data_IF_986467057008
#
_entry.id   IF_986467057008
#
_cell.length_a   1.000
_cell.length_b   1.000
_cell.length_c   1.000
_cell.angle_alpha   90.00
_cell.angle_beta   90.00
_cell.angle_gamma   90.00
#
_symmetry.space_group_name_H-M   'P 1'
#
loop_
_entity.id
_entity.type
_entity.pdbx_description
1 polymer ?
#
# COMPACT_ATOMS: atom_id res chain seq x y z
N UNK A 1 7.16 -35.08 3.51
CA UNK A 1 6.32 -34.41 4.39
C UNK A 1 6.70 -32.84 4.71
N UNK A 2 8.04 -32.36 5.35
CA UNK A 2 8.31 -31.74 5.85
C UNK A 2 8.59 -30.48 5.02
N UNK A 3 9.22 -30.72 3.92
CA UNK A 3 8.91 -29.63 3.15
C UNK A 3 7.85 -28.97 2.45
N UNK A 4 6.59 -29.46 2.52
CA UNK A 4 5.30 -29.04 2.27
C UNK A 4 4.83 -28.32 3.45
N UNK A 5 5.33 -28.54 4.36
CA UNK A 5 4.70 -27.31 5.69
C UNK A 5 5.86 -26.50 5.99
N UNK A 6 6.63 -26.05 5.96
CA UNK A 6 7.53 -25.00 5.43
C UNK A 6 7.41 -24.28 4.34
N UNK A 7 6.39 -24.64 3.32
CA UNK A 7 6.14 -23.89 2.12
C UNK A 7 4.90 -23.65 1.95
N UNK A 8 3.85 -24.07 3.19
CA UNK A 8 2.58 -23.32 3.07
C UNK A 8 2.45 -22.05 3.44
N UNK A 9 1.21 -21.33 2.32
CA UNK A 9 1.69 -20.29 2.59
C UNK A 9 1.00 -19.17 3.74
N UNK A 10 0.81 -20.07 4.35
CA UNK A 10 0.52 -19.43 6.33
C UNK A 10 1.23 -19.55 7.00
N UNK A 11 2.38 -20.35 6.84
CA UNK A 11 3.53 -20.39 7.58
C UNK A 11 4.90 -19.46 7.39
N UNK A 12 4.52 -19.19 5.71
CA UNK A 12 5.13 -17.97 4.70
C UNK A 12 5.19 -16.83 5.27
N UNK A 13 3.76 -16.86 5.47
CA UNK A 13 2.82 -15.20 5.75
C UNK A 13 3.35 -14.86 7.75
N UNK A 14 2.87 -15.94 8.24
CA UNK A 14 3.36 -15.67 9.48
C UNK A 14 5.19 -15.64 9.67
N UNK A 15 5.54 -16.10 8.90
CA UNK A 15 7.09 -15.77 8.87
C UNK A 15 7.36 -14.03 8.63
N UNK A 16 6.73 -13.60 7.97
CA UNK A 16 6.76 -11.99 7.78
C UNK A 16 6.17 -11.19 8.84
N UNK A 17 4.99 -11.41 8.69
CA UNK A 17 4.05 -10.76 9.57
C UNK A 17 3.31 -11.54 10.70
N UNK A 18 3.16 -11.72 11.93
CA UNK A 18 2.36 -12.56 12.59
C UNK A 18 0.86 -12.48 12.55
N UNK A 19 0.27 -13.83 12.26
CA UNK A 19 -0.96 -14.08 11.77
C UNK A 19 -2.15 -13.09 12.53
N UNK A 20 -1.47 -13.00 13.31
CA UNK A 20 -2.93 -12.30 14.31
C UNK A 20 -2.82 -10.45 13.73
N UNK A 21 -1.79 -10.16 13.34
CA UNK A 21 -1.75 -8.55 13.15
C UNK A 21 -2.32 -8.78 10.89
N UNK A 22 -1.64 -9.71 10.52
CA UNK A 22 -2.27 -9.99 9.49
C UNK A 22 -3.32 -10.42 9.60
N UNK A 23 -4.33 -10.59 10.55
CA UNK A 23 -5.76 -10.76 10.15
C UNK A 23 -6.48 -9.31 10.55
N UNK A 24 -5.92 -8.82 11.59
CA UNK A 24 -6.21 -7.39 11.70
C UNK A 24 -6.31 -6.38 10.70
N UNK A 25 -4.98 -6.48 9.91
CA UNK A 25 -5.02 -5.71 8.84
C UNK A 25 -5.49 -5.98 7.20
N UNK A 26 -6.73 -7.42 7.46
CA UNK A 26 -7.50 -7.60 6.61
C UNK A 26 -8.41 -7.28 6.99
N UNK A 27 -9.16 -7.31 8.14
CA UNK A 27 -10.18 -7.26 8.95
C UNK A 27 -10.88 -5.38 9.12
N UNK A 28 -9.72 -4.72 9.22
CA UNK A 28 -10.07 -3.55 9.39
C UNK A 28 -10.01 -2.65 8.44
N UNK A 29 -9.99 -2.74 6.80
CA UNK A 29 -10.21 -2.33 5.39
C UNK A 29 -11.77 -2.83 5.17
N UNK A 30 -12.08 -4.31 5.53
CA UNK A 30 -13.44 -4.43 5.30
C UNK A 30 -14.55 -3.91 6.21
N UNK A 31 -13.99 -3.04 7.47
CA UNK A 31 -14.99 -2.17 8.26
C UNK A 31 -14.70 -1.55 8.06
N UNK A 32 -13.86 -0.66 7.29
CA UNK A 32 -13.61 0.59 6.61
C UNK A 32 -14.11 0.81 5.32
N UNK A 33 -14.44 -0.22 4.52
CA UNK A 33 -15.20 -0.15 3.39
C UNK A 33 -16.43 0.72 3.03
N UNK A 34 -17.21 0.81 4.27
CA UNK A 34 -18.66 0.75 4.55
C UNK A 34 -18.59 2.42 5.00
N UNK A 35 -17.61 3.21 5.38
CA UNK A 35 -18.06 4.18 5.04
C UNK A 35 -16.87 5.36 4.55
N UNK A 36 -16.52 4.75 3.06
CA UNK A 36 -15.76 5.11 1.89
C UNK A 36 -17.09 5.77 0.92
N UNK A 37 -17.49 6.91 0.34
CA UNK A 37 -18.13 7.36 -0.36
C UNK A 37 -17.69 7.74 -2.30
N UNK A 38 -16.05 8.66 -1.97
CA UNK A 38 -16.17 9.08 -3.38
C UNK A 38 -14.52 7.95 -3.32
N UNK A 39 -14.31 7.86 -4.96
CA UNK A 39 -13.64 7.52 -5.07
C UNK A 39 -11.91 7.72 -4.94
N UNK A 40 -11.98 9.40 -4.76
CA UNK A 40 -10.80 9.94 -3.98
C UNK A 40 -10.40 9.50 -3.00
N UNK A 41 -11.27 9.11 -1.78
CA UNK A 41 -10.91 8.67 -0.79
C UNK A 41 -10.45 6.81 -0.95
N UNK A 42 -11.66 6.20 -1.70
CA UNK A 42 -11.35 5.02 -1.45
C UNK A 42 -10.04 4.70 -2.50
N UNK A 43 -8.83 5.66 -3.06
CA UNK A 43 -7.87 5.25 -3.01
C UNK A 43 -7.03 5.81 -2.11
N UNK A 44 -7.24 6.76 -1.67
CA UNK A 44 -6.26 6.89 -0.78
C UNK A 44 -6.45 6.08 0.50
N UNK A 45 -7.55 5.53 0.70
CA UNK A 45 -7.68 4.43 1.79
C UNK A 45 -6.96 2.97 1.71
N UNK A 46 -7.51 3.00 0.22
CA UNK A 46 -6.56 1.69 -0.38
C UNK A 46 -4.98 1.63 -0.68
N UNK A 47 -4.75 2.83 -0.25
CA UNK A 47 -2.80 2.61 -0.70
C UNK A 47 -2.81 3.00 1.10
N UNK A 48 -3.00 3.63 1.79
CA UNK A 48 -2.71 3.45 3.53
C UNK A 48 -2.74 2.04 3.80
N UNK A 49 -4.23 1.23 3.82
CA UNK A 49 -4.38 -0.25 4.09
C UNK A 49 -3.47 -0.75 3.45
N UNK A 50 -2.65 -0.99 2.50
CA UNK A 50 -1.98 -1.85 1.93
C UNK A 50 -0.19 -1.53 2.26
N UNK A 51 -0.01 -0.33 2.43
CA UNK A 51 1.63 0.26 2.70
C UNK A 51 1.68 0.28 4.37
N UNK A 52 0.70 0.25 5.44
CA UNK A 52 0.70 -0.33 7.02
C UNK A 52 1.03 -1.94 7.25
N UNK A 53 0.39 -2.82 6.68
CA UNK A 53 1.21 -4.17 6.60
C UNK A 53 2.34 -4.29 5.70
N UNK A 54 2.99 -3.99 5.02
CA UNK A 54 3.71 -3.53 4.23
C UNK A 54 4.88 -3.39 4.85
N UNK A 55 4.77 -1.98 5.61
CA UNK A 55 5.92 -1.44 6.24
C UNK A 55 5.93 -2.12 7.14
N UNK A 56 5.06 -2.68 8.38
CA UNK A 56 5.05 -3.41 9.69
C UNK A 56 5.92 -4.19 9.28
N UNK A 57 6.13 -5.43 8.55
CA UNK A 57 6.33 -6.63 7.74
C UNK A 57 7.63 -6.42 7.37
N UNK A 58 8.39 -5.21 7.09
CA UNK A 58 9.20 -4.75 6.64
C UNK A 58 10.16 -4.20 8.18
N UNK A 59 9.79 -3.34 8.79
CA UNK A 59 10.66 -3.02 10.24
C UNK A 59 10.36 -4.03 11.04
N UNK A 60 9.37 -4.95 11.02
CA UNK A 60 10.30 -6.24 11.79
C UNK A 60 11.02 -7.19 11.26
N UNK A 61 11.24 -7.40 10.04
CA UNK A 61 12.59 -7.75 9.35
C UNK A 61 13.78 -7.12 9.60
N UNK A 62 13.71 -5.50 9.33
CA UNK A 62 14.52 -4.60 9.97
C UNK A 62 15.50 -5.16 11.27
N UNK A 63 14.11 -5.26 12.35
CA UNK A 63 14.12 -5.38 13.56
C UNK A 63 15.45 -6.97 13.59
N UNK A 64 14.72 -8.31 13.12
CA UNK A 64 15.03 -9.33 13.48
C UNK A 64 16.06 -9.87 12.83
N UNK A 65 16.66 -9.56 11.72
CA UNK A 65 17.77 -9.51 10.66
C UNK A 65 18.75 -8.47 10.47
N UNK A 66 18.83 -7.26 10.62
CA UNK A 66 18.70 -6.12 10.94
C UNK A 66 18.78 -5.20 9.39
N UNK A 67 19.04 -4.17 9.13
CA UNK A 67 18.69 -3.25 8.01
C UNK A 67 19.30 -3.69 6.61
N UNK A 68 20.61 -4.14 6.24
CA UNK A 68 21.55 -4.72 5.47
C UNK A 68 21.09 -6.05 5.01
N UNK A 69 20.36 -6.89 6.08
CA UNK A 69 20.04 -8.68 5.56
C UNK A 69 18.59 -8.38 4.69
N UNK A 70 17.52 -7.12 5.45
CA UNK A 70 16.82 -7.30 4.81
C UNK A 70 16.34 -6.73 3.66
N UNK A 71 17.86 -5.56 2.99
CA UNK A 71 17.75 -5.02 1.87
C UNK A 71 18.50 -5.95 0.45
N UNK A 72 19.64 -6.36 0.94
CA UNK A 72 20.53 -7.33 0.33
C UNK A 72 20.87 -8.79 0.13
N UNK A 73 20.56 -9.05 1.28
CA UNK A 73 20.51 -10.79 1.43
C UNK A 73 18.84 -11.21 1.03
N UNK A 74 18.00 -10.13 0.72
CA UNK A 74 16.69 -10.44 0.48
C UNK A 74 16.01 -11.63 1.12
N UNK A 75 16.06 -10.79 2.90
CA UNK A 75 15.06 -11.53 3.74
C UNK A 75 13.80 -10.79 3.66
N UNK A 76 13.33 -9.81 3.23
CA UNK A 76 12.29 -9.00 3.15
C UNK A 76 12.78 -8.57 0.96
N UNK A 77 10.70 -9.35 0.48
CA UNK A 77 10.82 -9.25 -0.58
C UNK A 77 10.57 -7.36 -0.82
N UNK A 78 11.07 -6.29 -1.26
CA UNK A 78 11.02 -5.20 -1.20
C UNK A 78 9.87 -4.73 -2.39
N UNK A 79 9.76 -5.14 -3.40
CA UNK A 79 8.76 -5.42 -4.17
C UNK A 79 7.62 -5.53 -3.80
N UNK A 80 7.15 -6.06 -2.64
CA UNK A 80 5.65 -5.89 -1.95
C UNK A 80 4.91 -4.90 -2.05
N UNK A 81 6.16 -3.65 -1.67
CA UNK A 81 5.74 -2.06 -1.80
C UNK A 81 5.18 -1.68 -3.13
N UNK A 82 5.51 -2.63 -4.62
CA UNK A 82 4.52 -2.02 -5.81
C UNK A 82 3.51 -2.62 -5.91
N UNK A 83 2.63 -3.53 -4.90
CA UNK A 83 1.37 -3.44 -4.44
C UNK A 83 0.59 -2.48 -4.10
N UNK A 84 0.87 -0.96 -3.65
CA UNK A 84 0.46 0.33 -3.41
C UNK A 84 0.51 1.07 -4.19
N UNK A 85 1.43 1.09 -5.47
CA UNK A 85 1.78 1.72 -6.06
C UNK A 85 0.34 2.32 -7.41
N UNK A 86 -0.09 1.59 -7.91
CA UNK A 86 -1.55 2.26 -8.52
C UNK A 86 -2.14 2.83 -7.78
N UNK A 87 -2.63 2.55 -6.66
CA UNK A 87 -3.43 3.25 -5.68
C UNK A 87 -3.15 5.09 -5.58
N UNK A 88 -1.45 4.53 -4.92
CA UNK A 88 -0.86 6.36 -4.74
C UNK A 88 -0.99 6.41 -6.00
N UNK A 89 -0.42 6.18 -7.18
CA UNK A 89 -0.17 6.69 -8.54
C UNK A 89 -1.73 7.91 -9.52
N UNK A 90 -2.83 6.76 -9.11
CA UNK A 90 -4.04 7.16 -9.47
C UNK A 90 -4.39 8.57 -7.92
N UNK A 91 -4.49 7.69 -6.68
CA UNK A 91 -4.65 9.06 -6.48
C UNK A 91 -4.34 10.61 -6.57
N UNK A 92 -2.73 10.92 -6.42
CA UNK A 92 -2.15 11.67 -6.77
C UNK A 92 -2.71 12.32 -8.03
N UNK A 93 -3.22 11.49 -9.29
CA UNK A 93 -3.23 12.08 -10.56
C UNK A 93 -4.87 12.26 -10.87
N UNK A 94 -5.41 12.03 -9.73
CA UNK A 94 -6.93 12.46 -9.62
C UNK A 94 -6.96 14.03 -9.87
N UNK A 95 -5.83 14.72 -8.77
CA UNK A 95 -5.75 16.05 -8.43
C UNK A 95 -5.21 16.91 -10.02
N UNK A 96 -4.66 16.19 -10.56
CA UNK A 96 -4.04 17.00 -11.61
C UNK A 96 -4.70 17.14 -12.68
N UNK A 97 -6.13 16.00 -12.89
CA UNK A 97 -7.12 15.66 -13.83
C UNK A 97 -8.19 16.39 -13.69
N UNK A 98 -8.38 17.49 -12.48
CA UNK A 98 -9.00 18.05 -11.87
C UNK A 98 -8.84 19.47 -13.29
N UNK A 99 -10.05 19.90 -13.68
CA UNK A 99 -9.72 20.96 -15.10
C UNK A 99 -9.67 22.46 -14.32
N UNK A 100 -8.63 23.22 -14.66
CA UNK A 100 -8.21 24.57 -14.41
C UNK A 100 -9.89 25.00 -14.15
N UNK A 101 -10.29 25.95 -13.38
CA UNK A 101 -11.72 26.41 -12.89
C UNK A 101 -11.47 27.16 -14.70
N UNK A 102 -12.57 27.48 -15.07
CA UNK A 102 -12.84 28.03 -16.88
C UNK A 102 -12.80 29.64 -16.52
N UNK A 103 -13.12 30.03 -15.40
CA UNK A 103 -12.45 31.83 -15.09
C UNK A 103 -11.19 32.50 -15.18
N UNK A 104 -10.08 31.11 -15.45
CA UNK A 104 -8.79 31.47 -15.49
C UNK A 104 -8.64 31.25 -16.80
N UNK A 105 -8.98 30.47 -17.59
CA UNK A 105 -8.77 30.14 -18.97
C UNK A 105 -9.32 31.07 -19.72
N UNK A 106 -10.35 32.35 -19.78
CA UNK A 106 -10.65 33.64 -20.26
C UNK A 106 -9.92 34.72 -20.59
N UNK A 107 -8.58 34.43 -19.27
CA UNK A 107 -7.92 35.95 -19.61
C UNK A 107 -6.52 35.47 -19.81
N UNK A 108 -6.58 34.44 -20.65
CA UNK A 108 -4.73 33.41 -21.56
C UNK A 108 -5.71 34.35 -22.80
N UNK A 109 -7.02 34.34 -23.39
CA UNK A 109 -7.10 34.74 -24.75
C UNK A 109 -7.39 35.71 -25.05
N UNK A 110 -7.32 37.04 -23.75
CA UNK A 110 -7.52 38.29 -23.62
C UNK A 110 -6.58 39.35 -23.99
N UNK A 111 -5.09 38.64 -24.21
CA UNK A 111 -3.96 39.23 -24.27
C UNK A 111 -3.06 38.63 -25.17
N UNK A 112 -3.70 38.27 -26.29
CA UNK A 112 -3.27 38.15 -27.73
C UNK A 112 -3.69 38.76 -29.03
#
# INVERSE_FOLDING_TARGET
MENFKKQNPFELQDRQLPTIISLITILIPIFFSKLIKDLKSLLKNSYIFLLIPISMAFALRIAYKGFYSSIFNSSFDISYFNIMMPFLITYLTLDFLKKPNPKNAVYFNSHI
#
